data_IF_412907107431
#
_entry.id   IF_412907107431
#
_cell.length_a   1.000
_cell.length_b   1.000
_cell.length_c   1.000
_cell.angle_alpha   90.00
_cell.angle_beta   90.00
_cell.angle_gamma   90.00
#
_symmetry.space_group_name_H-M   'P 1'
#
loop_
_entity.id
_entity.type
_entity.pdbx_description
1 polymer ?
#
# COMPACT_ATOMS: atom_id res chain seq x y z
N UNK A 1 -34.13 18.56 22.56
CA UNK A 1 -33.82 17.51 21.79
C UNK A 1 -32.49 17.73 20.74
N UNK A 2 -32.32 18.25 20.39
CA UNK A 2 -30.81 18.77 19.22
C UNK A 2 -29.35 18.36 20.03
N UNK A 3 -29.30 18.71 21.47
CA UNK A 3 -27.83 18.92 21.84
C UNK A 3 -27.92 17.97 22.16
N UNK A 4 -28.34 16.46 22.74
CA UNK A 4 -27.69 15.36 22.68
C UNK A 4 -27.03 14.66 21.63
N UNK A 5 -27.43 14.64 20.56
CA UNK A 5 -27.34 14.56 19.55
C UNK A 5 -25.80 15.20 18.75
N UNK A 6 -26.01 16.32 19.19
CA UNK A 6 -23.97 16.98 19.03
C UNK A 6 -23.35 16.27 19.81
N UNK A 7 -23.48 16.00 20.72
CA UNK A 7 -22.35 15.59 21.73
C UNK A 7 -21.91 14.36 21.43
N UNK A 8 -22.96 13.33 20.76
CA UNK A 8 -22.80 12.29 20.08
C UNK A 8 -22.05 12.12 19.20
N UNK A 9 -22.11 13.19 18.43
CA UNK A 9 -21.67 13.36 16.62
C UNK A 9 -20.00 13.30 16.87
N UNK A 10 -19.95 14.60 18.37
CA UNK A 10 -18.27 15.20 18.12
C UNK A 10 -17.75 13.93 18.92
N UNK A 11 -18.26 12.92 19.97
CA UNK A 11 -17.57 12.12 20.36
C UNK A 11 -17.21 11.07 19.18
N UNK A 12 -18.25 10.97 18.50
CA UNK A 12 -17.88 9.85 17.25
C UNK A 12 -16.85 10.55 16.15
N UNK A 13 -16.89 11.69 16.31
CA UNK A 13 -16.03 12.08 15.33
C UNK A 13 -14.33 12.41 15.87
N UNK A 14 -14.41 12.57 17.57
CA UNK A 14 -12.64 12.49 18.05
C UNK A 14 -12.66 11.07 18.60
N UNK A 15 -13.67 10.28 18.71
CA UNK A 15 -13.17 8.63 18.60
C UNK A 15 -12.50 7.62 17.34
N UNK A 16 -13.23 8.36 16.32
CA UNK A 16 -12.46 8.10 14.37
C UNK A 16 -11.74 8.67 14.56
N UNK A 17 -11.00 10.02 15.13
CA UNK A 17 -9.26 10.38 15.08
C UNK A 17 -9.02 9.99 15.68
N UNK A 18 -9.18 9.39 17.07
CA UNK A 18 -7.60 8.65 17.61
C UNK A 18 -7.64 7.33 16.88
N UNK A 19 -8.72 6.36 16.63
CA UNK A 19 -9.01 5.48 16.53
C UNK A 19 -7.32 5.59 14.39
N UNK A 20 -7.85 6.16 14.23
CA UNK A 20 -7.46 6.85 12.80
C UNK A 20 -5.57 7.35 13.14
N UNK A 21 -5.49 7.76 13.79
CA UNK A 21 -4.40 8.07 14.53
C UNK A 21 -3.58 7.07 15.11
N UNK A 22 -4.04 6.29 15.73
CA UNK A 22 -3.41 5.05 16.26
C UNK A 22 -3.12 3.99 14.91
N UNK A 23 -4.01 3.99 14.18
CA UNK A 23 -3.92 2.99 12.80
C UNK A 23 -2.89 3.47 12.14
N UNK A 24 -2.82 4.71 11.95
CA UNK A 24 -1.51 5.48 11.15
C UNK A 24 0.05 5.98 12.04
N UNK A 25 -0.52 5.70 13.05
CA UNK A 25 0.84 5.60 14.01
C UNK A 25 1.60 4.02 14.07
N UNK A 26 0.63 2.93 14.30
CA UNK A 26 1.20 1.86 14.31
C UNK A 26 2.66 1.32 13.00
N UNK A 27 2.44 1.83 11.67
CA UNK A 27 3.21 1.93 10.43
C UNK A 27 4.03 2.91 11.07
N UNK A 28 4.19 4.09 11.34
CA UNK A 28 5.42 4.54 12.35
C UNK A 28 6.47 4.04 12.70
N UNK A 29 5.28 3.20 13.96
CA UNK A 29 6.81 2.55 14.64
C UNK A 29 7.08 1.47 14.05
N UNK A 30 6.32 0.71 13.47
CA UNK A 30 7.04 -0.49 12.63
C UNK A 30 8.60 -0.45 11.52
N UNK A 31 8.16 1.48 10.91
CA UNK A 31 9.53 1.88 10.34
C UNK A 31 10.65 2.21 11.19
N UNK A 32 10.56 2.59 12.32
CA UNK A 32 11.17 2.43 13.41
C UNK A 32 12.39 1.45 13.89
N UNK A 33 11.59 0.26 13.98
CA UNK A 33 11.80 -0.66 14.04
C UNK A 33 12.36 -1.83 12.83
N UNK A 34 12.24 -1.77 11.87
CA UNK A 34 12.81 -2.44 10.55
C UNK A 34 14.07 -1.91 10.25
N UNK A 35 14.44 -0.21 10.60
CA UNK A 35 15.54 0.01 10.33
C UNK A 35 16.57 -0.38 10.79
N UNK A 36 16.61 -0.68 12.39
CA UNK A 36 18.08 -0.97 13.14
C UNK A 36 18.24 -3.32 12.76
N UNK A 37 16.95 -3.17 12.12
CA UNK A 37 16.60 -4.97 11.73
C UNK A 37 17.26 -5.06 10.72
N UNK A 38 16.82 -4.07 9.61
CA UNK A 38 17.34 -4.22 8.23
C UNK A 38 19.39 -4.11 8.58
N UNK A 39 19.77 -3.05 9.01
CA UNK A 39 20.58 -2.35 8.97
C UNK A 39 21.69 -3.74 9.65
N UNK A 40 21.80 -4.44 10.77
CA UNK A 40 22.33 -5.14 11.68
C UNK A 40 22.55 -6.55 11.00
N UNK A 41 21.24 -6.88 10.13
CA UNK A 41 21.38 -8.06 9.48
C UNK A 41 21.72 -7.88 7.94
N UNK A 42 21.97 -7.12 7.30
CA UNK A 42 22.24 -6.97 5.75
C UNK A 42 23.66 -6.49 5.74
N UNK A 43 24.48 -6.77 4.57
CA UNK A 43 25.93 -6.05 4.02
C UNK A 43 25.14 -4.81 3.42
N UNK A 44 26.55 -3.83 3.57
CA UNK A 44 25.99 -2.53 2.37
C UNK A 44 25.96 -3.16 1.10
N UNK A 45 25.97 -3.95 0.48
CA UNK A 45 26.26 -4.42 -0.66
C UNK A 45 24.97 -4.69 -1.29
N UNK A 46 24.11 -5.64 -0.01
CA UNK A 46 22.87 -6.03 -0.16
C UNK A 46 21.76 -5.33 0.07
N UNK A 47 21.91 -4.47 1.23
CA UNK A 47 21.28 -3.37 1.59
C UNK A 47 21.55 -2.23 -0.11
N UNK A 48 22.14 -2.20 -0.55
CA UNK A 48 22.15 -1.30 -2.26
C UNK A 48 21.55 -1.97 -2.99
N UNK A 49 21.05 -3.27 -2.98
CA UNK A 49 20.28 -3.52 -4.06
C UNK A 49 19.09 -3.41 -3.60
N UNK A 50 18.82 -4.09 -2.38
CA UNK A 50 17.17 -3.47 -1.94
C UNK A 50 16.86 -1.83 -1.90
N UNK A 51 17.50 -1.13 -1.73
CA UNK A 51 17.27 -0.09 -1.71
C UNK A 51 16.65 0.60 -3.35
N UNK A 52 17.83 0.12 -4.48
CA UNK A 52 17.87 0.40 -5.71
C UNK A 52 16.58 -0.43 -6.13
N UNK A 53 15.81 -1.51 -5.92
CA UNK A 53 14.82 -2.09 -6.11
C UNK A 53 13.51 -1.60 -5.36
N UNK A 54 13.68 -1.27 -4.57
CA UNK A 54 12.28 -0.73 -3.50
C UNK A 54 12.48 1.29 -4.63
N UNK A 55 13.39 1.68 -4.58
CA UNK A 55 13.10 2.86 -5.59
C UNK A 55 12.56 2.57 -6.75
N UNK A 56 13.32 2.00 -7.64
CA UNK A 56 12.59 1.17 -9.16
C UNK A 56 10.68 1.20 -8.93
N UNK A 57 10.50 0.35 -8.26
CA UNK A 57 9.22 -0.16 -7.60
C UNK A 57 8.15 1.02 -7.32
N UNK A 58 8.79 2.08 -6.35
CA UNK A 58 8.49 3.14 -5.92
C UNK A 58 7.46 4.36 -6.99
N UNK A 59 8.68 4.19 -7.93
CA UNK A 59 8.32 4.76 -9.28
C UNK A 59 7.23 3.97 -10.11
N UNK A 60 7.41 2.97 -10.30
CA UNK A 60 6.60 2.17 -11.01
C UNK A 60 5.37 1.91 -10.32
N UNK A 61 4.61 2.03 -9.18
CA UNK A 61 3.12 2.18 -8.80
C UNK A 61 2.87 2.98 -9.07
N UNK A 62 2.91 4.36 -9.00
CA UNK A 62 1.91 5.74 -9.78
C UNK A 62 1.65 5.03 -10.92
N UNK A 63 2.55 4.76 -11.73
CA UNK A 63 2.59 4.45 -13.27
C UNK A 63 1.77 3.22 -13.62
N UNK A 64 1.79 2.32 -12.86
CA UNK A 64 1.84 1.01 -13.09
C UNK A 64 -0.33 0.90 -13.12
N UNK A 65 -0.27 1.34 -11.51
CA UNK A 65 -1.64 1.83 -11.04
C UNK A 65 -2.08 3.26 -11.78
N UNK A 66 -1.72 3.92 -12.80
CA UNK A 66 -2.68 4.98 -13.53
C UNK A 66 -3.05 6.02 -12.15
N UNK A 67 -2.22 5.70 -11.01
CA UNK A 67 -2.82 6.84 -10.19
C UNK A 67 -4.48 6.83 -9.20
N UNK A 68 -5.08 6.05 -9.88
CA UNK A 68 -6.63 5.46 -9.71
C UNK A 68 -6.95 5.71 -7.95
N UNK A 69 -5.76 5.46 -7.15
CA UNK A 69 -6.14 6.01 -5.75
C UNK A 69 -6.71 6.78 -5.13
N UNK A 70 -6.32 7.92 -6.35
CA UNK A 70 -6.46 9.59 -5.47
C UNK A 70 -7.93 9.64 -6.13
N UNK A 71 -7.91 9.20 -7.20
CA UNK A 71 -9.31 9.16 -7.92
C UNK A 71 -10.74 8.65 -6.98
N UNK A 72 -10.55 7.53 -6.17
CA UNK A 72 -11.30 7.02 -5.63
C UNK A 72 -11.58 7.54 -4.20
N UNK A 73 -10.70 8.00 -3.83
CA UNK A 73 -11.11 9.06 -2.64
C UNK A 73 -11.50 10.06 -3.31
N UNK A 74 -11.26 11.34 -4.44
CA UNK A 74 -12.49 11.82 -4.92
C UNK A 74 -13.63 11.12 -4.56
N UNK A 75 -13.64 10.57 -6.04
CA UNK A 75 -15.28 10.53 -6.40
C UNK A 75 -15.76 9.61 -5.03
N UNK A 76 -14.77 8.32 -4.37
CA UNK A 76 -15.68 7.97 -3.64
C UNK A 76 -15.92 8.40 -1.96
N UNK A 77 -15.61 9.57 -2.11
CA UNK A 77 -16.01 10.72 -0.44
C UNK A 77 -17.45 11.76 -1.08
N UNK A 78 -17.61 11.93 -2.28
CA UNK A 78 -18.98 12.78 -2.99
C UNK A 78 -20.17 11.62 -2.85
N UNK A 79 -20.99 12.01 -2.06
CA UNK A 79 -22.17 11.40 -1.97
C UNK A 79 -23.20 11.38 -3.79
N UNK A 80 -23.34 11.98 -4.61
CA UNK A 80 -23.34 11.88 -6.02
C UNK A 80 -22.74 10.71 -6.45
N UNK A 81 -22.39 10.40 -6.07
CA UNK A 81 -21.79 8.83 -6.83
C UNK A 81 -21.86 7.59 -6.18
N UNK A 82 -22.35 6.76 -6.68
CA UNK A 82 -22.19 5.22 -6.27
C UNK A 82 -21.47 4.71 -5.46
N UNK A 83 -21.00 4.13 -4.48
CA UNK A 83 -19.99 3.59 -4.47
C UNK A 83 -19.37 2.43 -4.54
N UNK A 84 -20.19 1.12 -5.21
CA UNK A 84 -20.16 0.24 -5.88
C UNK A 84 -19.36 0.48 -7.36
N UNK A 85 -20.03 1.37 -8.02
CA UNK A 85 -19.44 1.90 -9.54
C UNK A 85 -17.57 2.20 -8.86
N UNK A 86 -17.98 3.20 -8.44
CA UNK A 86 -15.88 4.00 -7.66
C UNK A 86 -15.19 2.63 -7.41
N UNK A 87 -15.98 1.50 -6.66
CA UNK A 87 -15.19 0.35 -6.35
C UNK A 87 -14.88 -0.89 -7.59
N UNK A 88 -15.78 -0.52 -8.96
CA UNK A 88 -15.74 -1.80 -9.42
C UNK A 88 -14.60 -0.92 -10.76
N UNK A 89 -14.96 0.36 -11.08
CA UNK A 89 -14.09 1.18 -12.00
C UNK A 89 -12.57 1.13 -11.55
N UNK A 90 -12.50 1.14 -10.50
CA UNK A 90 -11.27 1.30 -9.50
C UNK A 90 -10.46 0.13 -9.90
N UNK A 91 -11.37 -0.66 -9.71
CA UNK A 91 -10.66 -2.71 -10.01
C UNK A 91 -10.22 -2.56 -11.30
N UNK A 92 -11.28 -1.94 -12.48
CA UNK A 92 -11.16 -2.49 -13.48
C UNK A 92 -9.74 -1.44 -14.10
N UNK A 93 -9.68 -0.20 -13.21
CA UNK A 93 -8.23 0.81 -13.68
C UNK A 93 -6.99 0.08 -13.57
N UNK A 94 -7.08 -0.25 -12.06
CA UNK A 94 -5.66 -1.25 -11.77
C UNK A 94 -5.60 -2.47 -12.30
N UNK A 95 -6.74 -3.15 -12.86
CA UNK A 95 -6.51 -4.57 -13.58
C UNK A 95 -6.05 -4.26 -15.03
N UNK A 96 -6.38 -2.98 -15.72
CA UNK A 96 -5.71 -2.79 -17.16
C UNK A 96 -3.76 -2.49 -17.07
N UNK A 97 -4.39 -1.58 -15.88
CA UNK A 97 -3.27 -0.95 -15.43
C UNK A 97 -2.02 -1.80 -15.33
N UNK A 98 -2.33 -2.66 -14.15
CA UNK A 98 -1.58 -3.88 -14.29
C UNK A 98 -1.17 -4.89 -15.53
N UNK A 99 -2.19 -4.81 -16.44
CA UNK A 99 -2.11 -6.02 -17.96
C UNK A 99 -1.13 -5.27 -18.13
N UNK A 100 -1.24 -3.85 -18.91
CA UNK A 100 -0.22 -3.10 -19.15
C UNK A 100 1.63 -2.84 -19.17
N UNK A 101 1.37 -2.82 -17.51
CA UNK A 101 2.18 -3.01 -17.11
C UNK A 101 3.41 -4.52 -16.92
N UNK A 102 2.95 -5.43 -16.72
CA UNK A 102 3.16 -6.54 -17.47
C UNK A 102 3.47 -7.23 -18.53
N UNK A 103 2.92 -6.48 -19.70
CA UNK A 103 3.47 -6.54 -20.73
C UNK A 103 4.57 -5.78 -21.11
N UNK A 104 4.82 -4.52 -20.71
CA UNK A 104 5.96 -3.81 -20.80
C UNK A 104 7.39 -4.45 -19.91
N UNK A 105 6.98 -4.95 -18.65
CA UNK A 105 7.84 -5.95 -18.27
C UNK A 105 8.38 -6.92 -19.10
N UNK A 106 7.45 -8.24 -19.91
CA UNK A 106 7.73 -8.89 -20.44
C UNK A 106 8.59 -8.11 -21.82
N UNK A 107 8.43 -7.33 -22.04
CA UNK A 107 8.73 -6.92 -23.33
C UNK A 107 10.29 -6.53 -23.04
N UNK A 108 10.66 -6.15 -21.47
CA UNK A 108 11.81 -5.06 -21.19
C UNK A 108 12.79 -6.54 -20.93
N UNK A 109 12.52 -7.80 -20.50
CA UNK A 109 12.43 -8.87 -20.56
C UNK A 109 12.83 -9.68 -21.48
N UNK A 110 12.28 -9.69 -23.03
CA UNK A 110 12.74 -10.30 -24.04
C UNK A 110 14.09 -9.48 -24.50
N UNK A 111 13.81 -7.89 -24.26
CA UNK A 111 14.74 -7.11 -25.11
C UNK A 111 16.17 -6.89 -24.48
N UNK A 112 16.40 -7.59 -23.47
CA UNK A 112 17.52 -7.16 -22.05
C UNK A 112 17.67 -5.79 -21.78
N UNK A 113 17.09 -4.82 -22.18
CA UNK A 113 17.19 -3.53 -22.04
C UNK A 113 17.49 -2.94 -20.62
N UNK A 114 16.86 -3.77 -19.45
CA UNK A 114 17.32 -3.77 -18.34
C UNK A 114 17.82 -4.29 -17.43
N UNK A 115 17.96 -5.62 -17.92
CA UNK A 115 18.77 -7.17 -17.37
C UNK A 115 19.95 -6.82 -16.65
N UNK A 116 20.68 -5.65 -16.96
CA UNK A 116 21.62 -4.89 -15.80
C UNK A 116 20.81 -4.73 -14.67
N UNK A 117 19.75 -4.37 -14.48
CA UNK A 117 19.29 -3.69 -13.31
C UNK A 117 18.05 -4.15 -12.39
N UNK A 118 17.51 -5.40 -13.56
CA UNK A 118 16.36 -5.61 -13.13
C UNK A 118 16.42 -7.30 -13.15
N UNK A 119 17.76 -7.94 -13.78
CA UNK A 119 17.94 -9.24 -13.62
C UNK A 119 17.61 -9.97 -12.71
N UNK A 120 16.48 -11.31 -12.69
CA UNK A 120 16.18 -12.21 -11.92
C UNK A 120 14.82 -11.94 -10.57
N UNK A 121 15.03 -10.33 -10.69
CA UNK A 121 13.85 -9.72 -9.78
C UNK A 121 12.81 -9.34 -10.11
N UNK A 122 12.34 -9.31 -11.93
CA UNK A 122 11.25 -8.61 -12.36
C UNK A 122 9.92 -9.60 -11.84
N UNK A 123 9.71 -10.79 -11.58
CA UNK A 123 8.54 -11.01 -11.03
C UNK A 123 8.24 -10.86 -9.46
N UNK A 124 9.41 -10.78 -8.87
CA UNK A 124 9.22 -9.57 -7.37
C UNK A 124 8.90 -8.26 -7.80
N UNK A 125 9.37 -7.48 -8.11
CA UNK A 125 8.87 -6.70 -9.01
C UNK A 125 7.67 -6.23 -9.49
N UNK A 126 7.27 -6.95 -10.17
CA UNK A 126 5.44 -7.16 -10.42
C UNK A 126 4.94 -7.17 -9.60
N UNK A 127 5.15 -8.44 -8.35
CA UNK A 127 4.06 -9.23 -7.64
C UNK A 127 4.43 -7.60 -6.41
N UNK A 128 5.10 -7.30 -6.19
CA UNK A 128 5.32 -6.07 -5.13
C UNK A 128 4.50 -4.88 -5.86
N UNK A 129 4.88 -4.84 -6.98
CA UNK A 129 3.88 -3.42 -7.37
C UNK A 129 2.26 -3.58 -7.32
N UNK A 130 1.93 -4.91 -7.76
CA UNK A 130 0.63 -4.98 -7.75
C UNK A 130 0.14 -5.21 -6.60
N UNK A 131 0.60 -5.96 -5.28
CA UNK A 131 0.58 -5.99 -4.18
C UNK A 131 0.41 -4.58 -3.50
N UNK A 132 1.15 -3.63 -3.44
CA UNK A 132 1.24 -2.35 -2.91
C UNK A 132 0.18 -1.39 -3.59
N UNK A 133 -0.29 -1.89 -4.90
CA UNK A 133 -1.10 -1.10 -5.78
C UNK A 133 -2.53 -1.07 -5.23
N UNK A 134 -2.62 -2.55 -5.17
CA UNK A 134 -3.99 -2.97 -4.43
C UNK A 134 -4.42 -2.96 -3.05
N UNK A 135 -3.44 -2.63 -2.35
CA UNK A 135 -2.91 -2.61 -0.91
C UNK A 135 -3.48 -0.77 -0.98
N UNK A 136 -3.12 -0.52 -1.81
CA UNK A 136 -3.51 1.05 -2.13
C UNK A 136 -4.80 1.55 -2.21
N UNK A 137 -4.85 0.91 -3.14
CA UNK A 137 -6.79 1.10 -3.84
C UNK A 137 -7.47 0.95 -3.00
N UNK A 138 -7.71 0.07 -2.00
CA UNK A 138 -8.83 -1.06 -1.50
C UNK A 138 -8.17 0.03 0.02
N UNK A 139 -7.48 0.51 0.72
CA UNK A 139 -7.31 1.41 1.83
C UNK A 139 -7.97 2.66 1.60
N UNK A 140 -7.15 3.19 0.25
CA UNK A 140 -8.16 4.39 -0.21
C UNK A 140 -9.58 4.62 -0.19
N UNK A 141 -9.75 3.27 -0.16
CA UNK A 141 -11.80 2.89 -0.40
C UNK A 141 -12.37 2.87 0.51
N UNK A 142 -11.60 2.16 1.22
CA UNK A 142 -12.16 2.12 3.26
C UNK A 142 -12.27 3.33 3.72
N UNK A 143 -11.16 4.18 3.41
CA UNK A 143 -11.13 5.98 3.40
C UNK A 143 -11.92 6.47 3.03
N UNK A 144 -12.60 6.60 2.17
CA UNK A 144 -13.45 6.95 1.23
C UNK A 144 -14.89 6.91 1.80
N UNK A 145 -15.15 5.57 2.03
CA UNK A 145 -16.54 5.00 2.55
C UNK A 145 -16.43 5.64 4.30
N UNK A 146 -16.06 6.53 4.89
CA UNK A 146 -15.43 6.87 5.95
C UNK A 146 -15.34 5.81 7.17
N UNK A 147 -14.81 4.22 6.87
CA UNK A 147 -14.91 2.93 7.52
C UNK A 147 -13.78 3.07 8.17
N UNK A 148 -13.76 3.90 9.30
CA UNK A 148 -12.30 4.55 9.81
C UNK A 148 -11.63 3.12 10.54
N UNK A 149 -12.62 2.23 11.34
CA UNK A 149 -12.52 1.55 12.20
C UNK A 149 -11.92 0.02 11.22
N UNK A 150 -12.41 0.06 10.25
CA UNK A 150 -11.71 -0.75 9.26
C UNK A 150 -10.06 -0.95 8.53
N UNK A 151 -10.11 0.53 8.57
CA UNK A 151 -9.40 1.58 8.23
C UNK A 151 -8.13 1.05 9.16
N UNK A 152 -8.20 1.18 10.21
CA UNK A 152 -6.85 1.45 11.45
C UNK A 152 -7.04 -0.27 11.72
N UNK A 153 -7.79 -1.56 11.54
CA UNK A 153 -7.32 -2.79 11.99
C UNK A 153 -6.80 -2.88 11.38
N UNK A 154 -7.17 -3.01 9.36
CA UNK A 154 -6.15 -2.98 8.47
C UNK A 154 -4.86 -2.14 8.77
N UNK A 155 -4.47 -1.29 8.88
CA UNK A 155 -2.96 -1.02 9.33
C UNK A 155 -2.31 -1.77 10.50
N UNK A 156 -2.95 -2.16 11.71
CA UNK A 156 -2.42 -2.83 12.58
C UNK A 156 -2.15 -4.41 12.08
N UNK A 157 -3.15 -4.77 11.46
CA UNK A 157 -2.92 -6.60 11.24
C UNK A 157 -2.05 -6.18 9.90
N UNK A 158 -1.51 -5.10 8.99
CA UNK A 158 -0.75 -5.45 8.08
C UNK A 158 0.44 -5.49 8.91
N UNK A 159 0.63 -4.19 9.60
CA UNK A 159 1.90 -3.92 10.23
C UNK A 159 2.56 -5.51 11.57
N UNK A 160 1.58 -5.96 12.24
CA UNK A 160 1.56 -7.49 12.89
C UNK A 160 2.25 -8.01 12.01
N UNK A 161 1.34 -8.74 11.10
CA UNK A 161 2.12 -9.55 9.92
C UNK A 161 3.45 -9.20 8.69
N UNK A 162 4.14 -7.36 8.32
CA UNK A 162 4.92 -7.25 8.28
C UNK A 162 6.20 -7.68 9.33
N UNK A 163 6.27 -7.49 10.56
CA UNK A 163 7.04 -7.75 11.62
C UNK A 163 7.61 -9.04 11.88
N UNK A 164 5.89 -10.14 11.76
CA UNK A 164 6.07 -11.49 11.70
C UNK A 164 6.77 -12.07 10.76
N UNK A 165 6.58 -11.80 9.35
CA UNK A 165 7.50 -12.29 8.53
C UNK A 165 9.09 -11.73 8.09
N UNK A 166 9.24 -10.75 8.46
CA UNK A 166 10.30 -9.77 9.34
C UNK A 166 11.16 -10.88 9.89
N UNK A 167 10.71 -11.39 11.00
CA UNK A 167 11.40 -11.56 11.56
C UNK A 167 11.71 -13.65 11.04
N UNK A 168 11.08 -13.91 10.91
CA UNK A 168 10.63 -15.52 10.29
C UNK A 168 11.32 -15.51 9.17
N UNK A 169 11.52 -14.56 8.03
CA UNK A 169 12.24 -14.40 7.27
C UNK A 169 14.08 -14.09 7.42
N UNK A 170 14.20 -12.78 8.44
CA UNK A 170 15.88 -12.90 8.39
C UNK A 170 16.35 -13.28 9.71
N UNK A 171 15.53 -13.60 10.62
CA UNK A 171 15.61 -14.48 11.61
C UNK A 171 16.08 -16.19 11.70
N UNK A 172 15.19 -16.99 11.00
CA UNK A 172 15.02 -18.51 10.93
C UNK A 172 15.49 -18.91 9.69
N UNK A 173 15.50 -18.05 8.53
CA UNK A 173 15.92 -18.32 6.98
C UNK A 173 17.50 -17.56 6.90
N UNK A 174 18.39 -17.46 6.98
CA UNK A 174 19.95 -17.46 6.45
C UNK A 174 20.07 -17.96 5.11
#
# INVERSE_FOLDING_TARGET
MSQKKLSSSYGKLMLNTIVFAIGSFSSKVLVLLLVPIYQNHLTKGEQGKVDYLTMIANWMIPLATLTISEAIIRFGLDKAYDKKKVFSLGNLVIGTGMLLFGAVLGIVRLTGLADRWISGYTIMIFVYVLMSGLKTLYTNFVRAMEKVRMFAVSGIISTFFTLLFMVLFYLVLP
#
